data_IF_155548241013
#
_entry.id   IF_155548241013
#
_cell.length_a   1.000
_cell.length_b   1.000
_cell.length_c   1.000
_cell.angle_alpha   90.00
_cell.angle_beta   90.00
_cell.angle_gamma   90.00
#
_symmetry.space_group_name_H-M   'P 1'
#
loop_
_entity.id
_entity.type
_entity.pdbx_description
1 polymer ?
#
# COMPACT_ATOMS: atom_id res chain seq x y z
N UNK A 1 -11.17 5.01 -4.21
CA UNK A 1 -11.93 4.34 -3.37
C UNK A 1 -11.91 2.74 -4.14
N UNK A 2 -11.72 1.71 -3.41
CA UNK A 2 -12.16 -0.05 -4.04
C UNK A 2 -13.76 -0.30 -3.05
N UNK A 3 -14.48 -0.93 -3.63
CA UNK A 3 -15.72 -0.70 -2.88
C UNK A 3 -15.43 -2.17 -2.15
N UNK A 4 -16.26 -2.58 -1.08
CA UNK A 4 -16.39 -3.35 -0.31
C UNK A 4 -14.87 -3.90 0.45
N UNK A 5 -13.63 -2.88 -0.25
CA UNK A 5 -12.43 -3.00 0.45
C UNK A 5 -11.87 -2.15 2.06
N UNK A 6 -11.84 -2.79 3.11
CA UNK A 6 -11.77 -2.10 4.41
C UNK A 6 -10.10 -1.85 4.67
N UNK A 7 -9.21 -1.68 3.97
CA UNK A 7 -7.69 -1.56 3.81
C UNK A 7 -7.35 -2.71 2.54
N UNK A 8 -6.61 -1.57 2.57
CA UNK A 8 -5.12 -2.08 1.69
C UNK A 8 -4.78 -3.77 2.08
N UNK A 9 -4.37 -4.06 3.44
CA UNK A 9 -4.34 -5.15 3.66
C UNK A 9 -5.12 -6.12 3.64
N UNK A 10 -6.77 -5.96 3.73
CA UNK A 10 -7.80 -6.70 3.70
C UNK A 10 -7.92 -7.40 2.59
N UNK A 11 -7.51 -6.11 1.80
CA UNK A 11 -7.61 -6.54 -0.03
C UNK A 11 -6.39 -7.10 -0.78
N UNK A 12 -5.41 -6.94 -0.26
CA UNK A 12 -3.90 -8.08 -0.35
C UNK A 12 -4.97 -9.74 0.05
N UNK A 13 -5.12 -10.05 1.22
CA UNK A 13 -5.23 -10.79 2.03
C UNK A 13 -6.12 -11.53 1.14
N UNK A 14 -7.45 -11.06 0.75
CA UNK A 14 -8.28 -11.78 -0.13
C UNK A 14 -8.24 -12.32 -1.27
N UNK A 15 -7.29 -11.62 -1.91
CA UNK A 15 -6.68 -11.72 -2.99
C UNK A 15 -5.59 -12.96 -3.17
N UNK A 16 -4.91 -12.82 -2.11
CA UNK A 16 -4.18 -14.44 -1.63
C UNK A 16 -4.82 -15.43 -1.03
N UNK A 17 -6.18 -15.77 -0.49
CA UNK A 17 -6.64 -16.78 0.01
C UNK A 17 -7.65 -16.81 -1.01
N UNK A 18 -7.69 -16.37 -1.93
CA UNK A 18 -8.83 -16.45 -3.02
C UNK A 18 -8.24 -17.05 -4.46
N UNK A 19 -6.95 -16.67 -4.30
CA UNK A 19 -5.72 -17.11 -5.43
C UNK A 19 -5.89 -16.26 -6.59
N UNK A 20 -6.87 -15.32 -6.17
CA UNK A 20 -6.38 -14.18 -7.69
C UNK A 20 -5.44 -13.44 -7.48
N UNK A 21 -5.15 -12.80 -8.65
CA UNK A 21 -4.67 -11.30 -8.87
C UNK A 21 -5.09 -9.76 -8.36
N UNK A 22 -4.20 -9.15 -7.58
CA UNK A 22 -4.61 -8.35 -7.06
C UNK A 22 -5.56 -6.93 -7.96
N UNK A 23 -4.83 -7.31 -9.11
CA UNK A 23 -5.41 -6.10 -10.47
C UNK A 23 -7.11 -6.86 -10.78
N UNK A 24 -6.92 -8.27 -10.96
CA UNK A 24 -8.42 -8.51 -11.09
C UNK A 24 -9.43 -8.46 -10.54
N UNK A 25 -8.99 -8.60 -9.27
CA UNK A 25 -9.44 -8.80 -7.59
C UNK A 25 -9.84 -6.98 -7.86
N UNK A 26 -9.72 -6.08 -8.16
CA UNK A 26 -9.74 -4.63 -7.59
C UNK A 26 -10.90 -4.38 -9.16
N UNK A 27 -10.77 -4.73 -10.18
CA UNK A 27 -11.14 -4.58 -11.49
C UNK A 27 -12.74 -5.16 -10.80
N UNK A 28 -12.76 -6.49 -10.40
CA UNK A 28 -14.22 -6.75 -10.12
C UNK A 28 -14.86 -6.32 -8.96
N UNK A 29 -14.20 -5.59 -7.79
CA UNK A 29 -14.83 -4.91 -6.89
C UNK A 29 -15.15 -3.78 -7.59
N UNK A 30 -14.46 -3.10 -8.52
CA UNK A 30 -14.70 -1.78 -9.01
C UNK A 30 -14.39 -0.85 -8.36
N UNK A 31 -14.66 0.83 -8.67
CA UNK A 31 -14.04 1.83 -7.70
C UNK A 31 -15.29 2.39 -7.53
N UNK A 32 -15.11 3.07 -6.13
CA UNK A 32 -15.58 3.95 -5.58
C UNK A 32 -15.75 5.44 -5.83
N UNK A 33 -15.85 6.20 -5.34
CA UNK A 33 -15.93 7.25 -4.92
C UNK A 33 -14.16 8.01 -4.92
N UNK A 34 -14.10 9.27 -5.84
CA UNK A 34 -12.74 9.58 -6.04
C UNK A 34 -12.06 10.52 -4.71
N UNK A 35 -10.65 10.49 -4.86
CA UNK A 35 -10.91 11.36 -3.16
C UNK A 35 -9.85 12.12 -3.64
N UNK A 36 -10.61 13.49 -3.06
CA UNK A 36 -9.57 14.79 -3.37
C UNK A 36 -8.21 14.45 -2.03
N UNK A 37 -7.43 14.38 -2.27
CA UNK A 37 -5.93 13.57 -1.86
C UNK A 37 -5.55 15.10 -1.22
N UNK A 38 -5.77 16.54 -1.54
CA UNK A 38 -5.10 17.52 -0.67
C UNK A 38 -6.06 17.48 0.42
N UNK A 39 -7.45 17.84 0.38
CA UNK A 39 -8.74 18.05 0.97
C UNK A 39 -8.15 16.41 2.52
N UNK A 40 -8.20 15.63 1.98
CA UNK A 40 -7.17 14.15 2.64
C UNK A 40 -6.26 14.83 3.80
N UNK A 41 -4.95 14.96 3.24
CA UNK A 41 -3.69 15.16 3.78
C UNK A 41 -4.30 16.63 5.20
N UNK A 42 -4.59 17.34 4.46
CA UNK A 42 -5.11 18.87 5.10
C UNK A 42 -5.61 18.30 6.35
N UNK A 43 -6.91 17.05 6.46
CA UNK A 43 -7.66 16.89 7.10
C UNK A 43 -6.52 15.89 8.12
N UNK A 44 -5.30 15.49 7.83
CA UNK A 44 -4.69 14.14 8.70
C UNK A 44 -5.78 13.14 8.49
N UNK A 45 -6.12 12.69 7.20
CA UNK A 45 -6.75 11.59 6.91
C UNK A 45 -6.13 10.59 5.83
N UNK A 46 -4.86 10.88 5.52
CA UNK A 46 -3.88 10.27 4.60
C UNK A 46 -3.08 9.35 5.79
N UNK A 47 -3.40 7.94 5.58
CA UNK A 47 -2.39 7.38 6.60
C UNK A 47 -1.33 6.25 5.41
N UNK A 48 -0.58 5.41 6.05
CA UNK A 48 0.27 4.57 5.50
C UNK A 48 -0.50 4.28 4.03
N UNK A 49 0.41 3.76 3.18
CA UNK A 49 0.03 3.16 2.62
C UNK A 49 -0.68 1.37 2.49
N UNK A 50 0.32 0.78 3.87
CA UNK A 50 -0.43 -0.19 4.03
C UNK A 50 0.17 -0.12 5.56
N UNK A 51 -0.88 -0.96 6.68
CA UNK A 51 -1.03 -1.21 8.32
C UNK A 51 -1.71 -2.42 8.53
N UNK A 52 -1.00 -3.43 9.56
CA UNK A 52 -1.55 -4.42 10.03
C UNK A 52 -2.27 -4.32 10.97
N UNK A 53 -3.10 -5.29 11.20
CA UNK A 53 -4.76 -4.60 12.27
C UNK A 53 -3.62 -5.12 13.69
N UNK A 54 -2.73 -6.03 13.37
CA UNK A 54 -1.78 -6.48 14.64
C UNK A 54 -0.75 -5.15 14.36
N UNK A 55 -0.45 -4.50 15.43
CA UNK A 55 1.08 -3.79 15.27
C UNK A 55 2.19 -4.34 15.23
N UNK A 56 2.34 -5.40 15.68
CA UNK A 56 3.82 -6.32 15.97
C UNK A 56 4.02 -6.96 14.97
N UNK A 57 3.16 -7.01 13.52
CA UNK A 57 3.58 -8.03 12.66
C UNK A 57 3.66 -7.01 11.33
N UNK A 58 3.27 -5.61 11.89
CA UNK A 58 4.11 -4.62 10.66
C UNK A 58 5.25 -3.43 11.07
N UNK A 59 6.42 -3.73 10.63
CA UNK A 59 7.16 -2.77 10.51
C UNK A 59 7.41 -1.71 9.45
N UNK A 60 6.68 -0.63 9.24
CA UNK A 60 7.21 0.10 8.15
C UNK A 60 8.23 1.64 8.19
N UNK A 61 9.63 0.80 7.94
CA UNK A 61 10.48 1.83 8.07
C UNK A 61 10.94 2.31 6.80
N UNK A 62 11.36 3.62 6.60
CA UNK A 62 11.81 4.75 5.57
C UNK A 62 13.29 4.80 6.05
N UNK A 63 14.09 4.80 4.68
CA UNK A 63 15.35 4.94 4.63
C UNK A 63 15.51 6.62 4.19
N UNK A 64 14.82 7.25 3.80
CA UNK A 64 15.25 8.65 3.77
C UNK A 64 15.65 8.58 2.14
N UNK A 65 16.00 7.12 1.72
CA UNK A 65 16.90 7.04 0.29
C UNK A 65 15.68 6.61 -0.87
N UNK A 66 15.62 8.30 -1.86
CA UNK A 66 14.95 8.32 -2.84
C UNK A 66 15.20 7.00 -4.19
N UNK A 67 14.70 6.24 -4.55
CA UNK A 67 14.85 4.86 -5.52
C UNK A 67 16.12 4.59 -5.74
N UNK A 68 16.24 5.85 -6.52
CA UNK A 68 18.30 5.62 -7.10
C UNK A 68 19.20 5.40 -5.84
N UNK A 69 19.54 6.56 -5.17
CA UNK A 69 19.81 6.74 -4.02
C UNK A 69 19.97 4.95 -3.22
N UNK A 70 18.55 4.35 -3.31
CA UNK A 70 19.18 3.35 -2.73
C UNK A 70 19.63 2.05 -3.48
N UNK A 71 19.71 2.16 -4.85
CA UNK A 71 20.05 1.31 -5.81
C UNK A 71 21.60 1.38 -6.31
N UNK A 72 22.29 2.59 -5.62
CA UNK A 72 23.46 2.86 -6.41
C UNK A 72 24.47 2.60 -5.09
N UNK A 73 23.72 2.41 -3.92
CA UNK A 73 24.48 2.38 -2.36
C UNK A 73 24.32 0.23 -2.35
N UNK A 74 23.48 -0.27 -2.89
CA UNK A 74 23.42 -1.67 -2.64
C UNK A 74 24.40 -2.37 -4.08
N UNK A 75 24.32 -1.67 -5.25
CA UNK A 75 25.46 -1.90 -6.12
C UNK A 75 27.13 -2.11 -5.92
N UNK A 76 26.94 -0.79 -4.82
CA UNK A 76 28.18 0.00 -4.31
C UNK A 76 28.84 -1.75 -3.42
N UNK A 77 27.78 -2.12 -2.25
CA UNK A 77 28.54 -3.43 -1.57
C UNK A 77 28.93 -5.05 -1.98
N UNK A 78 28.50 -4.98 -4.10
CA UNK A 78 28.49 -5.91 -4.43
C UNK A 78 29.55 -5.88 -5.70
N UNK A 79 30.55 -5.08 -5.25
CA UNK A 79 31.30 -4.15 -6.11
C UNK A 79 32.40 -5.03 -5.52
#
# INVERSE_FOLDING_TARGET
IINGARSVYSLAMEAARTGTGLVALIERKGFGEAVDLDAAYKKGRLLSPINHPDPAHLHLTGTGLTHLGSAATRDAMHK
#
